data_IF_258198222864
#
_entry.id   IF_258198222864
#
_cell.length_a   1.000
_cell.length_b   1.000
_cell.length_c   1.000
_cell.angle_alpha   90.00
_cell.angle_beta   90.00
_cell.angle_gamma   90.00
#
_symmetry.space_group_name_H-M   'P 1'
#
loop_
_entity.id
_entity.type
_entity.pdbx_description
1 polymer ?
#
# COMPACT_ATOMS: atom_id res chain seq x y z
N UNK A 1 -49.42 36.98 -3.08
CA UNK A 1 -49.33 36.42 -2.33
C UNK A 1 -47.63 35.76 -1.74
N UNK A 2 -48.08 35.59 -0.51
CA UNK A 2 -46.57 35.05 0.88
C UNK A 2 -46.71 34.16 0.37
N UNK A 3 -45.09 33.96 0.18
CA UNK A 3 -44.47 32.69 0.03
C UNK A 3 -43.60 32.35 1.57
N UNK A 4 -43.95 31.70 2.09
CA UNK A 4 -43.07 31.14 3.86
C UNK A 4 -42.79 29.39 3.06
N UNK A 5 -41.75 29.21 3.23
CA UNK A 5 -40.97 27.80 3.34
C UNK A 5 -39.92 28.07 4.11
N UNK A 6 -39.80 27.28 5.55
CA UNK A 6 -38.57 27.16 6.14
C UNK A 6 -37.35 26.20 5.69
N UNK A 7 -36.54 26.78 5.57
CA UNK A 7 -35.15 26.47 5.46
C UNK A 7 -34.80 25.04 6.40
N UNK A 8 -35.28 23.98 6.21
CA UNK A 8 -34.70 22.76 6.87
C UNK A 8 -33.12 23.06 6.37
N UNK A 9 -32.29 23.23 7.47
CA UNK A 9 -31.00 23.38 8.07
C UNK A 9 -30.97 21.80 8.33
N UNK A 10 -30.44 20.95 7.25
CA UNK A 10 -29.58 19.50 7.46
C UNK A 10 -28.28 19.72 8.16
N UNK A 11 -28.17 19.37 9.06
CA UNK A 11 -27.09 19.25 9.73
C UNK A 11 -26.26 17.93 9.42
N UNK A 12 -25.80 17.69 8.39
CA UNK A 12 -25.28 16.65 7.97
C UNK A 12 -24.11 16.50 9.25
N UNK A 13 -23.64 15.47 10.25
CA UNK A 13 -22.72 14.86 10.79
C UNK A 13 -21.70 14.70 10.06
N UNK A 14 -20.30 15.22 9.78
CA UNK A 14 -20.01 14.75 9.22
C UNK A 14 -19.10 13.65 10.12
N UNK A 15 -19.40 11.86 9.75
CA UNK A 15 -18.76 11.18 10.18
C UNK A 15 -17.32 11.54 10.32
N UNK A 16 -16.33 11.55 10.58
CA UNK A 16 -14.77 11.46 11.16
C UNK A 16 -14.63 10.07 10.69
N UNK A 17 -13.95 10.13 9.22
CA UNK A 17 -13.55 8.10 9.07
C UNK A 17 -12.90 7.50 10.45
N UNK A 18 -12.62 6.93 10.92
CA UNK A 18 -11.81 6.04 11.92
C UNK A 18 -10.63 6.06 11.24
N UNK A 19 -9.51 6.65 11.26
CA UNK A 19 -8.56 6.34 11.04
C UNK A 19 -7.72 5.48 11.38
N UNK A 20 -8.28 4.22 10.70
CA UNK A 20 -7.40 3.01 10.80
C UNK A 20 -5.72 2.82 10.63
N UNK A 21 -5.13 2.53 12.38
CA UNK A 21 -3.69 3.53 12.32
C UNK A 21 -2.84 2.76 10.69
N UNK A 22 -2.31 3.73 9.98
CA UNK A 22 -1.71 3.19 8.82
C UNK A 22 -0.60 2.23 9.50
N UNK A 23 -0.82 0.79 8.83
CA UNK A 23 -0.02 -0.49 9.18
C UNK A 23 0.74 -0.95 8.13
N UNK A 24 1.78 -1.70 8.16
CA UNK A 24 2.38 -2.51 7.17
C UNK A 24 3.03 -3.64 7.57
N UNK A 25 3.27 -5.04 6.98
CA UNK A 25 4.01 -6.16 7.29
C UNK A 25 4.32 -6.78 6.28
N UNK A 26 5.52 -7.58 6.57
CA UNK A 26 6.41 -8.51 5.72
C UNK A 26 5.30 -9.68 5.73
N UNK A 27 4.93 -10.30 4.74
CA UNK A 27 4.18 -11.50 4.49
C UNK A 27 5.13 -12.22 3.55
N UNK A 28 6.04 -12.33 2.91
CA UNK A 28 6.66 -13.13 2.28
C UNK A 28 8.06 -13.11 1.86
N UNK A 29 8.62 -13.96 1.00
CA UNK A 29 9.84 -13.56 0.03
C UNK A 29 9.70 -15.55 -0.26
N UNK A 30 10.02 -15.43 -1.95
CA UNK A 30 10.28 -17.02 -2.45
C UNK A 30 11.02 -16.79 -4.20
N UNK A 31 11.55 -17.78 -4.54
CA UNK A 31 11.71 -17.64 -6.06
C UNK A 31 10.69 -17.51 -7.21
N UNK A 32 11.05 -16.97 -7.94
CA UNK A 32 10.33 -17.04 -9.37
C UNK A 32 10.84 -16.91 -10.32
N UNK A 33 11.03 -17.93 -10.74
CA UNK A 33 12.48 -18.74 -11.93
C UNK A 33 13.43 -17.80 -11.36
N UNK A 34 13.90 -17.29 -12.36
CA UNK A 34 14.96 -16.13 -12.23
C UNK A 34 15.38 -14.79 -11.28
N UNK A 35 14.11 -14.78 -11.24
CA UNK A 35 13.46 -13.51 -9.96
C UNK A 35 13.01 -14.05 -8.51
N UNK A 36 13.63 -12.84 -7.59
CA UNK A 36 12.85 -13.20 -6.00
C UNK A 36 11.68 -12.53 -6.36
N UNK A 37 10.67 -13.25 -5.32
CA UNK A 37 9.64 -12.46 -5.30
C UNK A 37 9.39 -11.83 -3.48
N UNK A 38 9.00 -10.79 -3.34
CA UNK A 38 8.57 -10.32 -2.06
C UNK A 38 7.01 -9.90 -1.96
N UNK A 39 6.72 -9.96 -0.72
CA UNK A 39 5.33 -9.78 -0.48
C UNK A 39 4.94 -9.30 0.76
N UNK A 40 4.25 -8.00 0.98
CA UNK A 40 3.58 -7.37 2.01
C UNK A 40 2.27 -6.92 2.09
N UNK A 41 1.71 -6.95 3.02
CA UNK A 41 0.44 -6.27 3.33
C UNK A 41 0.70 -5.08 3.77
N UNK A 42 -0.40 -4.35 3.74
CA UNK A 42 -0.51 -2.50 4.45
C UNK A 42 -1.96 -2.39 4.39
N UNK A 43 -2.26 -1.38 4.84
CA UNK A 43 -3.46 -0.53 5.55
C UNK A 43 -3.30 1.18 5.41
N UNK A 44 -3.94 2.12 5.42
CA UNK A 44 -3.93 3.11 5.37
C UNK A 44 -3.14 3.80 4.27
N UNK A 45 -2.20 3.16 3.52
CA UNK A 45 -1.11 3.47 2.39
C UNK A 45 -1.71 3.08 1.52
N UNK A 46 -1.67 4.34 0.38
CA UNK A 46 -2.20 3.91 -1.23
C UNK A 46 -3.46 3.06 -1.74
N UNK A 47 -3.83 3.15 -0.78
CA UNK A 47 -5.06 2.20 -1.44
C UNK A 47 -5.86 2.74 -2.06
N UNK A 48 -6.31 3.89 -2.02
CA UNK A 48 -6.75 4.93 -3.09
C UNK A 48 -6.04 4.59 -5.16
N UNK A 49 -4.94 4.33 -4.68
CA UNK A 49 -4.31 3.70 -5.96
C UNK A 49 -3.74 2.38 -6.17
N UNK A 50 -4.59 1.61 -5.07
CA UNK A 50 -4.33 0.09 -5.65
C UNK A 50 -3.02 -0.35 -5.51
N UNK A 51 -2.25 -0.04 -4.46
CA UNK A 51 -0.84 0.20 -3.83
C UNK A 51 0.52 0.75 -5.16
N UNK A 52 -0.24 1.71 -5.90
CA UNK A 52 0.50 1.96 -7.21
C UNK A 52 1.74 2.89 -6.49
N UNK A 53 1.83 3.33 -5.93
CA UNK A 53 2.80 4.30 -4.98
C UNK A 53 3.90 3.66 -5.03
N UNK A 54 3.94 2.35 -4.23
CA UNK A 54 4.67 1.06 -3.94
C UNK A 54 5.69 1.13 -5.21
N UNK A 55 4.60 0.28 -6.18
CA UNK A 55 5.32 0.24 -7.80
C UNK A 55 6.16 1.54 -8.25
N UNK A 56 5.40 2.39 -8.06
CA UNK A 56 6.24 3.69 -8.52
C UNK A 56 7.89 4.04 -8.06
N UNK A 57 7.65 3.51 -6.26
CA UNK A 57 8.84 3.64 -5.61
C UNK A 57 9.84 2.65 -6.01
N UNK A 58 9.57 1.85 -6.20
CA UNK A 58 10.25 1.00 -6.51
C UNK A 58 11.14 0.86 -8.24
N UNK A 59 10.60 1.04 -8.51
CA UNK A 59 10.66 1.99 -10.39
C UNK A 59 11.42 3.49 -9.94
N UNK A 60 11.33 3.92 -9.19
CA UNK A 60 12.43 5.32 -9.29
C UNK A 60 13.61 4.71 -8.78
N UNK A 61 14.01 3.48 -7.65
CA UNK A 61 15.05 3.17 -7.71
C UNK A 61 15.59 1.76 -8.62
N UNK A 62 15.07 2.23 -9.46
CA UNK A 62 16.08 1.63 -10.69
C UNK A 62 15.79 -0.06 -10.59
N UNK A 63 14.52 -0.30 -10.32
CA UNK A 63 14.10 -2.01 -10.19
C UNK A 63 13.12 -2.15 -11.28
N UNK A 64 13.48 -2.84 -12.25
CA UNK A 64 12.63 -3.53 -12.87
C UNK A 64 11.46 -4.63 -12.41
N UNK A 65 10.36 -3.99 -12.01
CA UNK A 65 9.34 -4.80 -11.26
C UNK A 65 8.55 -5.81 -12.92
N UNK A 66 8.51 -6.54 -12.35
CA UNK A 66 7.83 -8.25 -12.77
C UNK A 66 6.64 -8.53 -12.10
N UNK A 67 5.79 -8.94 -12.52
CA UNK A 67 4.71 -9.97 -12.26
C UNK A 67 3.90 -9.01 -10.91
N UNK A 68 3.82 -7.83 -10.73
CA UNK A 68 3.34 -6.50 -9.92
C UNK A 68 1.72 -6.98 -9.64
N UNK A 69 1.36 -7.47 -8.39
CA UNK A 69 0.24 -7.76 -8.02
C UNK A 69 0.04 -6.53 -6.90
N UNK A 70 -1.71 -6.10 -6.87
CA UNK A 70 -1.88 -5.81 -5.68
C UNK A 70 -3.77 -6.09 -5.70
N UNK A 71 -3.51 -6.50 -4.27
CA UNK A 71 -5.09 -6.66 -4.11
C UNK A 71 -5.62 -6.23 -2.82
N UNK A 72 -7.11 -6.27 -2.52
CA UNK A 72 -7.39 -6.26 -1.04
C UNK A 72 -7.90 -7.68 -0.27
N UNK A 73 -7.45 -7.67 0.55
CA UNK A 73 -7.90 -9.17 1.64
C UNK A 73 -9.28 -8.95 1.88
N UNK A 74 -9.71 -10.19 2.63
CA UNK A 74 -11.16 -10.41 3.11
C UNK A 74 -10.68 -9.34 4.76
N UNK A 75 -9.59 -9.59 5.36
CA UNK A 75 -9.37 -9.08 6.40
C UNK A 75 -9.24 -7.61 6.53
N UNK A 76 -9.45 -6.97 5.48
CA UNK A 76 -9.48 -5.45 5.02
C UNK A 76 -8.23 -4.95 5.04
N UNK A 77 -7.20 -5.64 4.75
CA UNK A 77 -5.83 -5.47 4.06
C UNK A 77 -5.61 -5.62 2.72
N UNK A 78 -4.42 -4.49 2.63
CA UNK A 78 -3.64 -4.88 1.24
C UNK A 78 -2.80 -5.24 1.07
N UNK A 79 -2.31 -6.33 -0.13
CA UNK A 79 -1.41 -7.38 0.08
C UNK A 79 -0.94 -6.87 -1.29
N UNK A 80 0.73 -6.24 -1.72
CA UNK A 80 1.20 -5.95 -2.48
C UNK A 80 2.08 -7.19 -2.78
N UNK A 81 2.60 -7.47 -4.41
CA UNK A 81 3.66 -8.40 -4.24
C UNK A 81 4.35 -7.97 -5.38
N UNK A 82 5.91 -8.53 -5.76
CA UNK A 82 6.47 -7.96 -6.89
C UNK A 82 8.01 -8.70 -6.81
N UNK A 83 7.92 -9.41 -8.24
CA UNK A 83 9.15 -10.21 -8.38
C UNK A 83 9.93 -8.80 -9.00
N UNK A 84 10.90 -8.87 -8.33
CA UNK A 84 12.47 -8.44 -8.83
C UNK A 84 13.31 -9.25 -8.58
N UNK A 85 15.05 -8.96 -9.58
CA UNK A 85 16.33 -9.56 -9.52
C UNK A 85 16.47 -9.97 -7.59
N UNK A 86 16.94 -11.14 -7.66
CA UNK A 86 17.36 -11.22 -6.49
C UNK A 86 18.74 -10.77 -5.80
N UNK A 87 18.67 -10.27 -4.18
CA UNK A 87 19.67 -9.83 -3.50
C UNK A 87 19.44 -8.52 -4.15
N UNK A 88 18.34 -7.98 -4.32
CA UNK A 88 17.64 -6.59 -4.20
C UNK A 88 16.81 -6.37 -2.80
N UNK A 89 16.82 -6.95 -2.42
CA UNK A 89 15.41 -6.91 -0.78
C UNK A 89 15.62 -5.40 -0.43
N UNK A 90 17.27 -5.03 -0.01
CA UNK A 90 17.25 -3.65 0.39
C UNK A 90 16.47 -2.47 -0.20
N UNK A 91 16.31 -2.22 -1.48
CA UNK A 91 15.99 -1.67 -2.52
C UNK A 91 14.33 -1.69 -2.33
N UNK A 92 13.46 -2.92 -2.12
CA UNK A 92 12.71 -3.16 -2.10
C UNK A 92 11.66 -2.45 -0.24
N UNK A 93 12.85 -2.62 0.23
CA UNK A 93 12.56 -2.43 1.75
C UNK A 93 12.26 -0.60 1.79
N UNK A 94 13.57 -0.08 0.91
CA UNK A 94 13.69 1.18 0.92
C UNK A 94 11.93 1.80 0.47
N UNK A 95 11.72 1.23 -0.51
CA UNK A 95 10.58 1.96 -1.16
C UNK A 95 9.38 1.70 -0.80
N UNK A 96 9.15 0.32 -0.08
CA UNK A 96 8.03 0.39 1.38
C UNK A 96 8.68 1.29 2.19
N UNK A 97 9.68 1.94 2.98
CA UNK A 97 9.58 3.17 3.58
C UNK A 97 9.49 4.25 3.37
N UNK A 98 9.72 4.46 1.88
CA UNK A 98 9.19 5.81 1.13
C UNK A 98 7.97 5.89 1.03
N UNK A 99 6.88 4.65 1.07
CA UNK A 99 5.19 5.30 1.10
C UNK A 99 5.04 5.41 2.56
N UNK A 100 5.59 4.51 3.47
CA UNK A 100 5.15 4.07 4.70
C UNK A 100 5.85 5.01 5.62
N UNK A 101 6.84 5.69 5.92
CA UNK A 101 7.72 6.60 6.36
C UNK A 101 8.41 5.69 7.74
N UNK A 102 8.06 3.98 7.55
CA UNK A 102 8.26 3.56 8.89
C UNK A 102 9.68 2.24 8.07
N UNK A 103 10.69 2.08 8.34
CA UNK A 103 11.53 0.45 8.18
C UNK A 103 11.09 -0.26 9.03
N UNK A 104 10.68 -1.70 8.79
CA UNK A 104 10.71 -2.80 9.41
C UNK A 104 11.75 -3.77 8.78
N UNK A 105 12.36 -3.59 7.80
CA UNK A 105 13.83 -4.10 7.46
C UNK A 105 12.91 -5.62 7.02
N UNK A 106 12.63 -6.34 5.70
CA UNK A 106 11.57 -7.35 6.26
C UNK A 106 12.42 -8.52 5.72
N UNK A 107 13.08 -8.43 5.03
CA UNK A 107 14.50 -9.20 4.15
C UNK A 107 15.88 -8.82 3.92
N UNK A 108 16.20 -8.52 5.38
CA UNK A 108 17.81 -8.22 5.56
C UNK A 108 18.58 -9.55 5.25
N UNK A 109 19.08 -9.48 4.08
CA UNK A 109 19.96 -10.84 3.49
C UNK A 109 19.36 -11.87 2.29
N UNK A 110 18.40 -11.36 1.67
CA UNK A 110 17.58 -11.56 0.69
C UNK A 110 17.59 -11.39 -0.48
#
# INVERSE_FOLDING_TARGET
MKFDLPTLAVLALASTPTALADDWKCNGSWGDGGLKRYSWQFKGYCEDRSGQCFLDKIRQRGLTAHNWQCWKTDDGWWQADVSVTAGLAWQINNAIEDVTGSWRGCWPNQ
#
